data_IF_413681557759
#
_entry.id   IF_413681557759
#
_cell.length_a   1.000
_cell.length_b   1.000
_cell.length_c   1.000
_cell.angle_alpha   90.00
_cell.angle_beta   90.00
_cell.angle_gamma   90.00
#
_symmetry.space_group_name_H-M   'P 1'
#
loop_
_entity.id
_entity.type
_entity.pdbx_description
1 polymer ?
#
# COMPACT_ATOMS: atom_id res chain seq x y z
N UNK A 1 1.16 3.99 15.30
CA UNK A 1 0.89 3.59 13.75
C UNK A 1 2.32 4.23 13.36
N UNK A 2 3.08 4.01 12.27
CA UNK A 2 4.57 4.61 12.37
C UNK A 2 3.92 5.21 10.78
N UNK A 3 3.98 6.80 11.00
CA UNK A 3 3.11 7.68 10.25
C UNK A 3 3.44 7.53 8.68
N UNK A 4 4.34 6.75 8.05
CA UNK A 4 4.93 6.18 6.61
C UNK A 4 4.17 4.97 6.23
N UNK A 5 3.81 4.15 7.09
CA UNK A 5 3.07 2.37 6.86
C UNK A 5 1.69 2.84 6.30
N UNK A 6 0.70 3.90 6.87
CA UNK A 6 -0.80 4.87 6.06
C UNK A 6 -0.37 5.01 5.16
N UNK A 7 0.79 5.58 4.11
CA UNK A 7 0.74 6.25 3.40
C UNK A 7 1.26 4.99 2.32
N UNK A 8 2.14 4.35 2.50
CA UNK A 8 2.30 3.15 1.84
C UNK A 8 0.37 2.33 1.30
N UNK A 9 0.00 2.58 2.45
CA UNK A 9 -1.46 1.64 1.93
C UNK A 9 -2.55 2.10 1.26
N UNK A 10 -2.38 3.57 1.41
CA UNK A 10 -3.33 4.74 0.80
C UNK A 10 -2.94 4.26 -0.58
N UNK A 11 -1.71 4.45 -0.75
CA UNK A 11 -1.37 4.54 -2.74
C UNK A 11 -1.58 3.02 -2.83
N UNK A 12 -1.25 2.02 -2.30
CA UNK A 12 -1.73 0.73 -2.95
C UNK A 12 -3.10 0.92 -3.01
N UNK A 13 -4.05 1.17 -1.73
CA UNK A 13 -5.99 1.13 -1.82
C UNK A 13 -6.00 1.97 -3.13
N UNK A 14 -5.44 3.04 -3.41
CA UNK A 14 -6.11 4.07 -4.93
C UNK A 14 -5.27 2.93 -5.97
N UNK A 15 -4.48 2.47 -5.98
CA UNK A 15 -4.32 1.84 -7.04
C UNK A 15 -5.01 0.14 -7.41
N UNK A 16 -5.53 -0.20 -6.44
CA UNK A 16 -6.49 -0.96 -6.73
C UNK A 16 -8.11 -0.87 -7.03
N UNK A 17 -8.17 0.78 -7.09
CA UNK A 17 -9.41 1.40 -7.31
C UNK A 17 -9.16 1.62 -8.99
N UNK A 18 -8.05 0.99 -9.97
CA UNK A 18 -7.67 1.76 -10.55
C UNK A 18 -7.32 2.68 -11.17
N UNK A 19 -6.59 3.93 -10.34
CA UNK A 19 -6.51 5.27 -10.29
C UNK A 19 -5.08 5.05 -10.86
N UNK A 20 -3.98 6.28 -11.99
CA UNK A 20 -3.21 5.81 -12.60
C UNK A 20 -2.49 6.25 -10.98
N UNK A 21 -0.86 5.93 -11.40
CA UNK A 21 0.10 6.87 -10.22
C UNK A 21 0.21 8.62 -10.08
N UNK A 22 0.01 8.78 -11.43
CA UNK A 22 -0.47 10.54 -11.44
C UNK A 22 -1.32 11.02 -10.75
N UNK A 23 -2.54 10.11 -10.86
CA UNK A 23 -3.60 10.85 -9.79
C UNK A 23 -3.56 10.33 -8.33
N UNK A 24 -3.08 9.50 -8.15
CA UNK A 24 -2.59 8.98 -7.06
C UNK A 24 -1.73 9.75 -6.13
N UNK A 25 -0.32 10.53 -7.25
CA UNK A 25 0.25 11.16 -6.98
C UNK A 25 -0.42 12.51 -6.39
N UNK A 26 -1.54 13.23 -6.92
CA UNK A 26 -1.95 14.72 -7.22
C UNK A 26 -3.40 14.52 -5.64
N UNK A 27 -3.62 13.10 -5.15
CA UNK A 27 -4.70 12.95 -4.21
C UNK A 27 -3.91 12.58 -2.91
N UNK A 28 -2.49 12.29 -2.83
CA UNK A 28 -1.72 12.36 -1.64
C UNK A 28 -1.12 12.96 -1.39
N UNK A 29 -1.07 14.44 -2.56
CA UNK A 29 0.15 15.55 -2.15
C UNK A 29 1.66 15.05 -2.22
N UNK A 30 1.71 14.04 -3.29
CA UNK A 30 3.25 13.45 -3.97
C UNK A 30 3.14 13.56 -5.43
N UNK A 31 4.66 13.30 -5.48
CA UNK A 31 5.02 12.83 -7.36
C UNK A 31 4.27 11.70 -7.38
N UNK A 32 4.10 11.41 -8.79
CA UNK A 32 3.35 10.30 -9.20
C UNK A 32 4.29 8.83 -9.17
N UNK A 33 5.97 9.62 -9.51
CA UNK A 33 6.99 8.47 -9.12
C UNK A 33 7.13 7.87 -7.92
N UNK A 34 6.94 8.82 -6.65
CA UNK A 34 6.85 8.09 -4.99
C UNK A 34 4.99 7.37 -5.07
N UNK A 35 4.20 8.01 -5.81
CA UNK A 35 2.88 7.54 -5.09
C UNK A 35 3.33 5.44 -6.05
N UNK A 36 4.06 5.57 -6.93
CA UNK A 36 4.30 3.97 -8.10
C UNK A 36 5.22 3.42 -6.82
N UNK A 37 6.36 4.15 -6.30
CA UNK A 37 7.31 3.32 -4.90
C UNK A 37 6.65 2.72 -3.70
N UNK A 38 5.83 3.86 -3.61
CA UNK A 38 4.43 3.56 -2.01
C UNK A 38 3.37 1.75 -2.74
N UNK A 39 3.37 2.38 -3.45
CA UNK A 39 2.00 1.18 -4.10
C UNK A 39 3.05 -0.24 -3.92
N UNK A 40 3.96 0.11 -4.90
CA UNK A 40 4.74 -1.56 -5.29
C UNK A 40 5.18 -1.80 -3.75
N UNK A 41 5.55 -1.18 -3.29
CA UNK A 41 6.37 -1.56 -1.86
C UNK A 41 5.50 -2.31 -0.80
N UNK A 42 4.51 -1.85 -1.02
CA UNK A 42 3.22 -2.89 -0.39
C UNK A 42 2.98 -4.12 -1.11
N UNK A 43 3.08 -4.32 -2.44
CA UNK A 43 2.78 -5.78 -3.64
C UNK A 43 3.99 -6.30 -3.26
N UNK A 44 4.97 -6.12 -3.65
CA UNK A 44 6.26 -6.53 -3.10
C UNK A 44 6.46 -7.20 -1.79
N UNK A 45 5.69 -6.51 -0.84
CA UNK A 45 5.61 -6.89 0.33
C UNK A 45 4.67 -8.06 0.81
N UNK A 46 3.52 -8.22 -0.20
CA UNK A 46 2.47 -9.06 -0.32
C UNK A 46 2.89 -10.61 -1.36
N UNK A 47 3.72 -9.84 -2.27
CA UNK A 47 4.47 -10.68 -3.47
C UNK A 47 5.36 -12.07 -2.88
N UNK A 48 6.29 -11.82 -2.16
CA UNK A 48 7.40 -11.61 -1.04
C UNK A 48 7.02 -12.23 0.47
N UNK A 49 6.12 -12.88 0.91
CA UNK A 49 5.21 -12.66 2.09
C UNK A 49 5.79 -14.25 2.79
N UNK A 50 6.43 -15.06 1.37
CA UNK A 50 6.96 -16.70 1.80
C UNK A 50 8.59 -15.99 2.68
N UNK A 51 9.02 -15.05 2.97
CA UNK A 51 10.38 -14.90 3.54
C UNK A 51 9.76 -14.14 5.24
N UNK A 52 9.07 -15.11 6.06
CA UNK A 52 9.26 -14.69 7.54
C UNK A 52 9.21 -13.37 8.13
N UNK A 53 8.81 -12.33 7.48
CA UNK A 53 8.91 -11.05 8.67
C UNK A 53 8.45 -9.73 8.05
N UNK A 54 6.52 -10.65 8.33
CA UNK A 54 5.95 -8.94 8.00
C UNK A 54 5.15 -9.39 9.72
N UNK A 55 5.17 -8.02 10.07
CA UNK A 55 4.80 -7.23 11.36
C UNK A 55 3.33 -8.00 11.51
N UNK A 56 3.08 -8.53 12.19
CA UNK A 56 1.43 -8.76 12.54
C UNK A 56 0.65 -8.09 12.54
N UNK A 57 1.20 -6.59 12.93
CA UNK A 57 -0.08 -5.15 12.54
C UNK A 57 -0.11 -5.42 10.69
N UNK A 58 0.85 -5.52 10.13
CA UNK A 58 0.51 -5.88 8.42
C UNK A 58 -0.55 -6.51 8.08
N UNK A 59 -0.50 -7.63 8.88
CA UNK A 59 -1.43 -9.02 8.38
C UNK A 59 -2.34 -8.89 9.37
N UNK A 60 -2.62 -8.08 10.30
CA UNK A 60 -3.82 -7.78 10.61
C UNK A 60 -4.39 -6.94 9.89
N UNK A 61 -3.93 -5.72 9.53
CA UNK A 61 -4.62 -4.64 8.66
C UNK A 61 -5.03 -5.22 7.02
N UNK A 62 -3.96 -5.69 6.46
CA UNK A 62 -4.55 -6.84 5.35
C UNK A 62 -6.00 -7.63 5.22
N UNK A 63 -5.68 -8.46 6.81
CA UNK A 63 -6.70 -8.87 7.27
C UNK A 63 -8.46 -8.33 6.77
N UNK A 64 -8.22 -7.28 8.09
CA UNK A 64 -9.59 -6.27 8.24
C UNK A 64 -10.12 -5.68 7.00
N UNK A 65 -8.81 -5.50 5.90
CA UNK A 65 -9.71 -4.99 4.38
C UNK A 65 -9.84 -5.96 3.62
N UNK A 66 -9.40 -7.04 4.15
CA UNK A 66 -9.74 -8.08 2.64
C UNK A 66 -11.37 -8.74 3.38
N UNK A 67 -11.31 -8.74 4.83
CA UNK A 67 -12.41 -9.25 5.18
C UNK A 67 -13.69 -8.47 4.77
N UNK A 68 -13.59 -7.23 3.97
CA UNK A 68 -14.57 -6.50 4.14
C UNK A 68 -14.95 -6.20 2.65
N UNK A 69 -14.17 -6.99 1.59
CA UNK A 69 -14.79 -6.89 0.21
C UNK A 69 -15.47 -8.46 0.41
#
# INVERSE_FOLDING_TARGET
MARNLKRYYQAWELRRKNLTFKEIGKIMGITGSRAAVLSNHVDFKIKYQKQWRISNELKELIKKYFKKI
#
